data_IF_572561427805
#
_entry.id   IF_572561427805
#
_cell.length_a   1.000
_cell.length_b   1.000
_cell.length_c   1.000
_cell.angle_alpha   90.00
_cell.angle_beta   90.00
_cell.angle_gamma   90.00
#
_symmetry.space_group_name_H-M   'P 1'
#
loop_
_entity.id
_entity.type
_entity.pdbx_description
1 polymer ?
#
# COMPACT_ATOMS: atom_id res chain seq x y z
N UNK A 1 -4.50 -18.51 -16.09
CA UNK A 1 -3.25 -17.84 -16.29
C UNK A 1 -2.99 -17.36 -15.15
N UNK A 2 -3.08 -16.87 -14.26
CA UNK A 2 -2.80 -16.05 -12.69
C UNK A 2 -2.56 -17.73 -11.84
N UNK A 3 -4.03 -17.97 -11.85
CA UNK A 3 -4.39 -19.32 -10.68
C UNK A 3 -3.22 -20.57 -11.07
N UNK A 4 -2.65 -20.67 -12.56
CA UNK A 4 -1.89 -21.70 -12.71
C UNK A 4 -0.42 -21.13 -11.80
N UNK A 5 -0.08 -19.77 -12.12
CA UNK A 5 0.89 -18.90 -11.49
C UNK A 5 1.39 -19.13 -10.40
N UNK A 6 0.00 -19.52 -9.33
CA UNK A 6 -0.03 -19.26 -7.92
C UNK A 6 0.03 -20.69 -7.51
N UNK A 7 -0.61 -21.71 -8.09
CA UNK A 7 -0.60 -23.05 -8.04
C UNK A 7 1.14 -23.45 -7.88
N UNK A 8 1.73 -23.23 -8.85
CA UNK A 8 3.03 -23.33 -8.89
C UNK A 8 3.97 -22.86 -7.71
N UNK A 9 4.15 -21.58 -7.88
CA UNK A 9 4.76 -20.50 -6.40
C UNK A 9 4.06 -21.30 -4.93
N UNK A 10 2.96 -21.47 -5.02
CA UNK A 10 2.66 -22.97 -3.69
C UNK A 10 3.08 -24.29 -3.96
N UNK A 11 2.98 -25.43 -4.92
CA UNK A 11 3.78 -26.05 -5.19
C UNK A 11 5.39 -26.19 -4.63
N UNK A 12 6.13 -25.07 -5.66
CA UNK A 12 7.45 -24.94 -5.18
C UNK A 12 7.72 -24.72 -3.65
N UNK A 13 7.25 -23.68 -3.01
CA UNK A 13 7.33 -23.23 -1.23
C UNK A 13 6.83 -24.36 -0.47
N UNK A 14 5.73 -25.31 -0.62
CA UNK A 14 5.34 -26.24 0.01
C UNK A 14 6.82 -27.25 0.02
N UNK A 15 7.23 -27.80 -1.31
CA UNK A 15 8.39 -28.40 -1.01
C UNK A 15 9.76 -28.10 -0.44
N UNK A 16 10.00 -26.43 -1.07
CA UNK A 16 11.14 -26.18 -0.18
C UNK A 16 11.16 -26.16 1.65
N UNK A 17 9.86 -25.99 1.88
CA UNK A 17 9.47 -26.14 3.14
C UNK A 17 9.03 -27.37 3.96
N UNK A 18 9.87 -27.77 3.49
CA UNK A 18 9.09 -30.04 3.68
C UNK A 18 7.55 -29.94 4.13
N UNK A 19 6.39 -29.54 3.39
CA UNK A 19 5.36 -29.25 2.96
C UNK A 19 5.11 -29.97 2.38
N UNK A 20 3.94 -31.36 2.47
CA UNK A 20 3.29 -31.48 1.62
C UNK A 20 1.79 -31.33 1.44
N UNK A 21 1.34 -31.17 0.63
CA UNK A 21 -0.11 -30.59 0.25
C UNK A 21 -0.79 -31.66 -0.94
N UNK A 22 -1.69 -32.05 -1.14
CA UNK A 22 -2.28 -32.61 -1.85
C UNK A 22 -3.89 -31.25 -2.84
N UNK A 23 -3.67 -32.12 -4.20
CA UNK A 23 -3.92 -31.06 -5.46
C UNK A 23 -5.37 -30.08 -4.40
N UNK A 24 -5.91 -30.90 -4.32
CA UNK A 24 -7.35 -30.52 -3.35
C UNK A 24 -6.49 -28.98 -2.48
N UNK A 25 -5.96 -29.53 -1.39
CA UNK A 25 -5.71 -28.20 -0.59
C UNK A 25 -4.94 -27.20 -1.30
N UNK A 26 -4.06 -27.84 -2.39
CA UNK A 26 -3.26 -26.49 -3.13
C UNK A 26 -4.00 -25.67 -4.15
N UNK A 27 -5.07 -26.09 -4.55
CA UNK A 27 -6.34 -25.65 -5.11
C UNK A 27 -7.28 -24.72 -4.44
N UNK A 28 -7.72 -24.73 -3.53
CA UNK A 28 -8.36 -24.18 -2.04
C UNK A 28 -7.05 -23.06 -1.66
N UNK A 29 -6.26 -23.17 -1.03
CA UNK A 29 -5.29 -22.16 -1.39
C UNK A 29 -5.01 -21.74 -1.93
N UNK A 30 -5.01 -21.53 -3.78
CA UNK A 30 -4.76 -20.81 -4.66
C UNK A 30 -6.24 -19.82 -4.97
N UNK A 31 -7.37 -20.11 -4.82
CA UNK A 31 -8.66 -19.65 -4.66
C UNK A 31 -8.61 -19.13 -3.60
N UNK A 32 -7.98 -18.77 -2.35
CA UNK A 32 -8.15 -17.89 -1.41
C UNK A 32 -7.23 -16.70 -1.39
N UNK A 33 -6.63 -17.05 -2.29
CA UNK A 33 -5.02 -16.28 -2.75
C UNK A 33 -5.39 -14.95 -3.79
N UNK A 34 -6.54 -15.43 -4.62
CA UNK A 34 -7.00 -14.62 -5.77
C UNK A 34 -7.79 -13.57 -5.57
N UNK A 35 -7.98 -13.26 -4.14
CA UNK A 35 -8.50 -11.84 -3.78
C UNK A 35 -7.54 -10.81 -3.70
N UNK A 36 -5.90 -11.28 -3.74
CA UNK A 36 -4.91 -10.34 -3.91
C UNK A 36 -3.77 -10.43 -5.11
N UNK A 37 -3.74 -8.87 -5.67
CA UNK A 37 -2.87 -8.89 -6.44
C UNK A 37 -1.74 -9.88 -6.48
N UNK A 38 -1.20 -10.75 -7.87
CA UNK A 38 -0.64 -11.56 -8.37
C UNK A 38 0.72 -11.37 -7.83
N UNK A 39 1.17 -10.00 -7.97
CA UNK A 39 2.47 -9.97 -7.32
C UNK A 39 3.09 -9.92 -6.44
N UNK A 40 1.70 -9.29 -5.23
CA UNK A 40 1.97 -9.27 -3.64
C UNK A 40 1.89 -10.57 -3.32
N UNK A 41 0.58 -12.00 -3.86
CA UNK A 41 1.07 -13.44 -3.72
C UNK A 41 2.37 -13.67 -3.88
N UNK A 42 2.84 -13.14 -4.70
CA UNK A 42 4.59 -13.84 -5.33
C UNK A 42 5.75 -13.69 -4.87
N UNK A 43 5.52 -12.50 -4.18
CA UNK A 43 6.42 -12.33 -2.95
C UNK A 43 6.02 -12.40 -2.02
N UNK A 44 4.78 -12.59 -1.61
CA UNK A 44 4.53 -13.35 -0.14
C UNK A 44 5.41 -14.51 0.11
N UNK A 45 4.63 -15.88 -1.08
CA UNK A 45 5.57 -16.80 -1.28
C UNK A 45 7.15 -17.13 -1.47
N UNK A 46 7.61 -16.14 -1.71
CA UNK A 46 8.99 -15.69 -1.81
C UNK A 46 9.58 -15.44 -0.60
N UNK A 47 8.86 -14.39 0.62
CA UNK A 47 9.55 -14.54 1.74
C UNK A 47 9.39 -15.61 2.55
N UNK A 48 8.10 -16.45 2.13
CA UNK A 48 8.01 -17.65 2.89
C UNK A 48 9.22 -18.53 2.32
N UNK A 49 9.71 -18.91 1.45
CA UNK A 49 10.36 -19.32 1.06
C UNK A 49 12.46 -19.26 2.23
N UNK A 50 12.51 -18.19 2.09
CA UNK A 50 13.08 -17.71 2.83
C UNK A 50 13.14 -17.18 4.52
N UNK A 51 12.07 -17.25 4.62
CA UNK A 51 12.04 -16.75 6.51
C UNK A 51 11.14 -17.72 7.39
N UNK A 52 10.49 -18.92 6.80
CA UNK A 52 9.73 -19.47 7.51
C UNK A 52 10.87 -20.78 7.94
N UNK A 53 10.27 -21.18 8.77
CA UNK A 53 11.17 -22.40 9.81
C UNK A 53 10.18 -23.15 10.03
N UNK A 54 9.31 -23.32 9.31
CA UNK A 54 8.02 -24.45 9.61
C UNK A 54 7.56 -24.71 8.49
N UNK A 55 6.45 -25.41 8.55
CA UNK A 55 5.55 -26.27 7.34
C UNK A 55 4.83 -25.03 6.59
N UNK A 56 4.68 -24.85 5.58
CA UNK A 56 3.81 -23.97 4.72
C UNK A 56 2.40 -24.26 5.34
N UNK A 57 1.75 -22.79 5.57
CA UNK A 57 0.50 -22.73 5.80
C UNK A 57 -0.84 -21.57 5.14
N UNK A 58 -1.43 -21.65 4.74
CA UNK A 58 -2.32 -20.05 4.30
C UNK A 58 -1.89 -19.03 4.95
N UNK A 59 -2.35 -19.18 6.35
CA UNK A 59 -1.73 -18.28 7.12
C UNK A 59 -0.41 -17.74 7.26
N UNK A 60 0.56 -18.43 7.19
CA UNK A 60 1.91 -17.96 7.16
C UNK A 60 2.43 -16.85 5.90
N UNK A 61 1.44 -17.74 4.74
CA UNK A 61 1.47 -16.73 3.50
C UNK A 61 0.61 -15.53 3.56
N UNK A 62 -0.57 -15.52 4.10
CA UNK A 62 -1.36 -14.40 4.30
C UNK A 62 -0.86 -13.30 5.02
N UNK A 63 0.07 -13.68 6.60
CA UNK A 63 0.84 -12.96 7.42
C UNK A 63 2.39 -12.44 6.83
N UNK A 64 2.04 -12.36 5.24
CA UNK A 64 3.60 -12.17 4.20
C UNK A 64 3.19 -11.50 3.44
N UNK A 65 1.65 -11.72 2.67
CA UNK A 65 1.02 -10.61 1.95
C UNK A 65 0.88 -8.85 1.92
N UNK A 66 1.19 -8.24 1.42
CA UNK A 66 1.13 -6.60 1.70
C UNK A 66 -0.49 -6.87 0.93
N UNK A 67 -1.17 -6.42 1.40
CA UNK A 67 -2.74 -6.11 1.51
C UNK A 67 -3.10 -4.66 1.65
N UNK A 68 -1.91 -3.91 1.42
CA UNK A 68 -1.84 -2.16 1.42
C UNK A 68 -2.60 -1.70 2.72
N UNK A 69 -3.41 -2.71 3.62
CA UNK A 69 -4.01 -2.23 4.77
C UNK A 69 -2.77 -1.45 5.57
N UNK A 70 -2.96 -0.05 6.29
CA UNK A 70 -2.25 0.53 7.23
C UNK A 70 -2.70 0.01 8.71
N UNK A 71 -1.82 -0.43 9.44
CA UNK A 71 -1.67 -0.62 10.76
C UNK A 71 -2.43 0.57 11.53
N UNK A 72 -3.03 0.33 12.48
CA UNK A 72 -4.04 1.22 13.37
C UNK A 72 -3.29 2.22 13.87
N UNK A 73 -1.91 1.88 14.17
CA UNK A 73 -1.14 3.16 14.59
C UNK A 73 -0.87 4.16 13.29
N UNK A 74 -0.62 3.56 12.14
CA UNK A 74 -0.31 4.36 10.80
C UNK A 74 -1.53 5.00 10.53
N UNK A 75 -2.34 4.87 11.08
CA UNK A 75 -4.15 5.10 10.13
C UNK A 75 -3.92 6.20 11.19
N UNK A 76 -4.04 5.91 12.83
CA UNK A 76 -4.50 7.30 13.55
C UNK A 76 -3.30 8.51 13.58
N UNK A 77 -2.24 8.15 13.52
CA UNK A 77 -0.94 9.05 13.22
C UNK A 77 -1.77 9.95 12.55
N UNK A 78 -2.03 9.38 11.57
CA UNK A 78 -2.54 10.35 9.77
C UNK A 78 -3.57 10.97 9.86
N UNK A 79 -4.59 10.55 10.70
CA UNK A 79 -5.72 11.64 10.85
C UNK A 79 -5.23 12.47 11.73
N UNK A 80 -5.14 12.28 12.79
CA UNK A 80 -4.42 13.67 14.10
C UNK A 80 -3.53 14.35 13.69
N UNK A 81 -2.55 14.00 12.44
CA UNK A 81 -1.66 15.19 11.76
C UNK A 81 -2.41 16.04 10.77
N UNK A 82 -3.94 15.50 10.61
CA UNK A 82 -4.95 16.06 9.24
C UNK A 82 -5.57 16.84 10.91
N UNK A 83 -6.16 16.23 11.62
CA UNK A 83 -7.24 16.92 12.97
C UNK A 83 -5.82 18.82 13.71
N UNK A 84 -4.94 18.30 13.24
CA UNK A 84 -4.07 19.40 14.27
C UNK A 84 -3.43 20.27 12.98
N UNK A 85 -3.25 20.30 11.85
CA UNK A 85 -3.14 21.15 11.01
C UNK A 85 -4.02 21.44 9.97
N UNK A 86 -5.04 21.86 9.53
CA UNK A 86 -5.70 22.27 8.08
C UNK A 86 -5.17 22.46 6.75
N UNK A 87 -4.01 23.00 7.18
CA UNK A 87 -3.04 23.39 5.44
C UNK A 87 -2.39 21.90 5.28
N UNK A 88 -2.31 20.72 5.46
CA UNK A 88 -1.80 19.73 5.58
C UNK A 88 -2.84 18.45 5.22
N UNK A 89 -3.01 18.30 3.90
CA UNK A 89 -3.44 17.19 3.24
C UNK A 89 -3.27 15.41 3.67
N UNK A 90 -4.20 15.24 3.96
CA UNK A 90 -3.57 13.25 4.28
C UNK A 90 -4.18 12.05 3.28
N UNK A 91 -3.82 11.41 3.00
CA UNK A 91 -4.34 10.21 2.76
C UNK A 91 -4.51 8.91 3.53
N UNK A 92 -5.62 9.20 3.71
CA UNK A 92 -6.57 8.28 5.01
C UNK A 92 -7.39 6.89 4.22
N UNK A 93 -8.07 6.25 5.01
CA UNK A 93 -9.38 5.73 4.22
C UNK A 93 -10.94 5.93 5.11
N UNK A 94 -11.68 5.90 4.13
CA UNK A 94 -13.07 6.10 4.74
C UNK A 94 -12.98 4.61 6.23
N UNK A 95 -12.30 3.65 6.02
CA UNK A 95 -12.44 2.31 7.72
C UNK A 95 -11.65 3.36 8.71
N UNK A 96 -10.59 3.90 8.08
CA UNK A 96 -9.92 4.81 9.47
C UNK A 96 -10.96 5.90 9.87
N UNK A 97 -11.31 6.96 9.19
CA UNK A 97 -12.48 8.01 9.36
C UNK A 97 -13.38 7.58 10.07
N UNK A 98 -14.30 6.21 9.56
CA UNK A 98 -15.41 5.46 10.75
C UNK A 98 -15.05 5.01 12.18
N UNK A 99 -13.38 4.37 11.79
CA UNK A 99 -13.08 4.47 13.25
C UNK A 99 -12.71 5.03 14.43
N UNK A 100 -12.32 6.37 13.58
CA UNK A 100 -11.51 7.48 14.31
C UNK A 100 -12.99 8.25 15.04
N UNK A 101 -14.83 7.79 14.44
CA UNK A 101 -16.03 8.12 15.76
C UNK A 101 -15.48 7.17 17.00
N UNK A 102 -14.93 6.19 17.52
CA UNK A 102 -14.72 5.57 18.73
C UNK A 102 -13.69 6.71 19.50
N UNK A 103 -12.77 7.28 19.15
CA UNK A 103 -12.17 8.18 19.64
C UNK A 103 -12.67 9.42 19.82
N UNK A 104 -12.77 10.15 19.09
CA UNK A 104 -13.44 11.29 19.05
C UNK A 104 -13.61 12.55 20.51
N UNK A 105 -14.05 11.75 21.20
CA UNK A 105 -15.05 12.36 22.71
C UNK A 105 -13.85 12.61 23.73
N UNK A 106 -13.02 10.87 23.50
CA UNK A 106 -11.17 11.22 24.64
C UNK A 106 -10.38 12.31 23.71
N UNK A 107 -10.35 12.11 22.59
CA UNK A 107 -9.44 12.77 21.75
C UNK A 107 -10.06 14.44 22.18
N UNK A 108 -10.89 15.30 21.71
CA UNK A 108 -11.48 16.20 21.90
C UNK A 108 -10.94 17.06 23.34
N UNK A 109 -11.07 16.22 24.95
CA UNK A 109 -10.58 16.10 26.26
C UNK A 109 -9.51 16.10 26.54
N UNK A 110 -8.66 15.99 25.09
CA UNK A 110 -7.16 16.03 25.14
C UNK A 110 -6.87 14.66 25.87
N UNK A 111 -7.34 13.12 25.85
CA UNK A 111 -7.04 11.81 26.32
C UNK A 111 -6.28 10.94 25.10
N UNK A 112 -5.22 11.87 24.69
CA UNK A 112 -4.76 11.05 23.45
C UNK A 112 -4.11 9.53 23.60
N UNK A 113 -3.91 9.10 24.66
CA UNK A 113 -3.69 7.43 24.86
C UNK A 113 -4.91 6.56 24.68
N UNK A 114 -5.84 7.36 25.51
CA UNK A 114 -7.33 6.56 25.25
C UNK A 114 -8.22 6.30 24.11
N UNK A 115 -7.67 7.87 23.24
CA UNK A 115 -8.37 7.78 22.13
C UNK A 115 -7.69 7.04 21.13
N UNK A 116 -6.51 6.90 21.53
CA UNK A 116 -5.67 5.92 20.04
C UNK A 116 -6.13 4.61 20.80
N UNK A 117 -6.47 3.90 22.01
CA UNK A 117 -6.88 2.55 21.92
C UNK A 117 -7.88 2.52 21.48
N UNK A 118 -8.83 3.63 21.96
CA UNK A 118 -10.24 3.14 21.18
C UNK A 118 -10.18 3.44 19.99
N UNK A 119 -9.81 4.07 19.07
CA UNK A 119 -9.41 3.87 17.75
C UNK A 119 -9.19 2.62 17.07
N UNK A 120 -8.05 2.10 17.65
CA UNK A 120 -6.91 0.67 17.25
C UNK A 120 -8.02 0.03 17.41
N UNK A 121 -8.87 -0.38 18.67
CA UNK A 121 -10.22 -1.34 18.69
C UNK A 121 -11.10 -1.40 17.88
N UNK A 122 -11.17 -0.28 17.56
CA UNK A 122 -12.65 -0.46 16.48
C UNK A 122 -12.07 -0.33 14.88
N UNK A 123 -11.02 -0.19 14.73
CA UNK A 123 -9.98 0.13 13.01
C UNK A 123 -9.65 -1.58 13.16
N UNK A 124 -9.18 -2.49 14.05
CA UNK A 124 -8.75 -3.62 14.05
C UNK A 124 -9.74 -4.36 13.38
N UNK A 125 -11.33 -4.44 14.68
CA UNK A 125 -12.17 -5.14 14.04
C UNK A 125 -12.93 -4.52 12.67
N UNK A 126 -13.14 -3.43 12.18
CA UNK A 126 -13.58 -3.41 10.95
C UNK A 126 -12.47 -3.86 9.90
N UNK A 127 -11.35 -3.85 9.77
CA UNK A 127 -10.02 -4.12 8.91
C UNK A 127 -10.28 -5.85 8.72
N UNK A 128 -10.46 -6.22 10.19
CA UNK A 128 -10.84 -7.71 9.75
C UNK A 128 -12.01 -8.33 9.10
N UNK A 129 -12.87 -7.40 9.48
CA UNK A 129 -14.37 -8.03 9.02
C UNK A 129 -14.00 -7.46 7.06
N UNK A 130 -13.54 -6.95 6.86
CA UNK A 130 -13.19 -6.37 5.44
C UNK A 130 -12.65 -7.43 4.96
N UNK A 131 -11.38 -7.62 5.76
CA UNK A 131 -10.75 -8.47 5.00
C UNK A 131 -10.90 -9.77 4.90
N UNK A 132 -12.03 -10.28 5.29
CA UNK A 132 -12.65 -11.46 5.69
C UNK A 132 -13.76 -11.73 4.27
N UNK A 133 -13.91 -10.38 3.51
CA UNK A 133 -14.62 -10.12 2.79
C UNK A 133 -13.92 -9.89 1.54
N UNK A 134 -12.59 -10.25 1.60
CA UNK A 134 -11.76 -9.30 0.68
C UNK A 134 -12.07 -8.26 -0.03
N UNK A 135 -12.30 -6.98 0.79
CA UNK A 135 -12.56 -5.71 0.40
C UNK A 135 -10.89 -5.18 0.95
N UNK A 136 -10.66 -4.43 -0.28
CA UNK A 136 -9.71 -3.32 -0.45
C UNK A 136 -9.15 -2.48 0.47
N UNK A 137 -8.56 -1.66 0.93
CA UNK A 137 -8.57 -0.13 1.34
C UNK A 137 -9.36 0.84 0.56
N UNK A 138 -10.24 1.64 1.73
CA UNK A 138 -11.43 2.30 0.57
C UNK A 138 -10.43 3.64 1.20
N UNK A 139 -9.26 3.95 0.04
CA UNK A 139 -8.35 5.23 0.36
C UNK A 139 -9.22 6.43 -0.13
N UNK A 140 -8.83 7.36 0.19
CA UNK A 140 -9.58 8.52 0.67
C UNK A 140 -8.55 9.42 0.92
N UNK A 141 -8.75 11.01 0.18
CA UNK A 141 -8.06 12.53 -0.08
C UNK A 141 -8.42 13.35 0.95
N UNK A 142 -7.98 13.61 1.85
CA UNK A 142 -8.87 14.56 2.99
C UNK A 142 -8.00 15.90 2.46
N UNK A 143 -8.49 16.56 1.64
CA UNK A 143 -7.56 17.99 1.03
C UNK A 143 -7.55 18.87 1.88
N UNK A 144 -6.39 19.26 2.51
CA UNK A 144 -5.95 20.60 3.18
C UNK A 144 -6.17 21.85 2.42
N UNK A 145 -5.64 22.83 3.11
CA UNK A 145 -5.76 24.35 2.75
C UNK A 145 -4.65 24.60 1.64
N UNK A 146 -3.30 23.34 1.69
CA UNK A 146 -1.69 24.07 0.99
C UNK A 146 -2.25 23.62 -0.50
N UNK A 147 -2.94 23.60 -1.90
CA UNK A 147 -2.99 23.11 -3.04
C UNK A 147 -1.63 22.21 -3.68
N UNK A 148 -0.21 23.27 -3.31
CA UNK A 148 0.60 22.41 -3.77
C UNK A 148 1.15 20.85 -3.28
N UNK A 149 0.96 21.35 -1.88
CA UNK A 149 1.21 20.12 -0.91
C UNK A 149 0.31 18.71 -1.37
N UNK A 150 -1.17 19.37 -1.54
CA UNK A 150 -2.15 18.59 -2.08
C UNK A 150 -1.74 18.08 -3.69
N UNK A 151 -0.95 18.39 -4.37
CA UNK A 151 -0.70 18.25 -5.53
C UNK A 151 0.08 16.94 -5.59
N UNK A 152 1.33 17.28 -4.68
CA UNK A 152 2.44 16.64 -4.16
C UNK A 152 1.83 15.22 -4.07
N UNK A 153 1.25 15.26 -2.55
CA UNK A 153 0.28 13.86 -2.17
C UNK A 153 -0.25 12.91 -3.29
N UNK A 154 -1.62 14.01 -3.88
CA UNK A 154 -2.34 12.94 -5.01
C UNK A 154 -1.62 12.26 -6.02
N UNK A 155 -0.64 12.84 -6.65
CA UNK A 155 0.30 12.41 -7.58
C UNK A 155 1.07 11.09 -7.23
N UNK A 156 1.42 11.26 -6.13
CA UNK A 156 2.21 10.23 -4.92
C UNK A 156 1.31 8.87 -5.50
N UNK A 157 0.36 9.46 -4.15
CA UNK A 157 -1.23 8.25 -4.25
C UNK A 157 -1.63 7.39 -5.44
N UNK A 158 -1.79 8.43 -7.01
CA UNK A 158 -1.99 7.83 -7.87
C UNK A 158 -1.06 6.49 -8.54
N UNK A 159 -0.06 7.36 -8.54
CA UNK A 159 1.58 6.19 -8.89
C UNK A 159 1.19 4.97 -8.31
N UNK A 160 1.03 5.29 -6.95
CA UNK A 160 1.47 4.38 -5.92
C UNK A 160 0.32 3.18 -6.27
N UNK A 161 -1.05 3.89 -7.58
CA UNK A 161 -2.26 2.55 -7.34
C UNK A 161 -3.38 3.27 -6.21
N UNK A 162 -3.29 3.47 -4.80
CA UNK A 162 -3.90 3.60 -3.89
C UNK A 162 -5.04 4.12 -4.07
N UNK A 163 -5.05 5.43 -5.35
CA UNK A 163 -6.28 6.03 -5.72
C UNK A 163 -6.33 5.73 -7.46
N UNK A 164 -6.86 5.67 -8.08
CA UNK A 164 -7.62 6.33 -9.17
C UNK A 164 -7.07 7.29 -10.10
N UNK A 165 -6.48 7.11 -11.46
CA UNK A 165 -6.33 8.65 -12.04
C UNK A 165 -7.30 9.18 -11.98
N UNK A 166 -8.73 8.81 -12.24
CA UNK A 166 -9.94 9.85 -12.65
C UNK A 166 -10.29 10.95 -10.77
N UNK A 167 -10.66 9.86 -9.92
CA UNK A 167 -10.25 10.53 -8.49
C UNK A 167 -9.02 11.15 -8.77
N UNK A 168 -8.18 11.14 -8.96
CA UNK A 168 -6.87 12.12 -8.68
C UNK A 168 -7.17 13.38 -9.44
N UNK A 169 -7.37 13.30 -10.86
CA UNK A 169 -7.94 14.56 -11.37
C UNK A 169 -8.64 15.00 -11.38
N UNK A 170 -9.66 15.14 -10.54
CA UNK A 170 -10.87 15.62 -9.83
C UNK A 170 -10.43 16.66 -8.61
N UNK A 171 -9.20 16.09 -7.91
CA UNK A 171 -8.90 16.68 -6.94
C UNK A 171 -8.02 17.86 -7.53
N UNK A 172 -7.23 17.65 -8.42
CA UNK A 172 -5.84 18.43 -8.90
C UNK A 172 -6.31 19.50 -9.52
N UNK A 173 -6.10 20.58 -9.19
CA UNK A 173 -5.75 22.01 -10.31
C UNK A 173 -5.26 21.76 -11.33
N UNK A 174 -5.72 23.11 -12.16
CA UNK A 174 -5.11 22.51 -13.38
C UNK A 174 -3.38 23.04 -13.64
N UNK A 175 -2.81 22.43 -13.68
CA UNK A 175 -1.14 22.34 -13.61
C UNK A 175 -0.45 21.09 -14.36
N UNK A 176 0.79 20.87 -13.94
CA UNK A 176 1.66 20.08 -14.82
C UNK A 176 1.15 18.60 -13.96
N UNK A 177 1.49 18.51 -12.48
CA UNK A 177 0.77 17.36 -12.04
C UNK A 177 -0.67 16.47 -12.72
N UNK A 178 -1.67 17.63 -13.16
CA UNK A 178 -2.39 16.95 -13.86
C UNK A 178 -2.18 16.68 -15.47
N UNK A 179 -1.28 17.41 -15.90
CA UNK A 179 -1.47 16.92 -17.34
C UNK A 179 -0.06 15.56 -16.91
N UNK A 180 0.48 15.58 -16.11
CA UNK A 180 1.31 14.43 -16.03
C UNK A 180 0.34 12.78 -15.87
N UNK A 181 -0.55 12.83 -15.05
CA UNK A 181 -1.37 11.88 -14.90
C UNK A 181 -2.17 12.16 -16.61
N UNK A 182 -2.84 12.60 -17.07
CA UNK A 182 -3.41 12.52 -18.22
C UNK A 182 -2.29 12.00 -19.43
N UNK A 183 -1.64 12.15 -19.37
CA UNK A 183 -0.30 11.62 -20.21
C UNK A 183 -0.23 10.42 -19.45
N UNK A 184 0.30 9.71 -18.50
CA UNK A 184 0.34 8.13 -18.30
C UNK A 184 1.88 8.55 -16.99
N UNK A 185 2.61 10.03 -17.32
CA UNK A 185 3.63 9.78 -16.94
C UNK A 185 3.86 10.15 -15.59
N UNK A 186 3.14 8.47 -14.65
CA UNK A 186 2.99 8.63 -13.30
C UNK A 186 4.39 8.11 -12.35
N UNK A 187 5.17 8.97 -12.19
CA UNK A 187 6.30 8.37 -12.04
C UNK A 187 6.43 8.86 -10.31
N UNK A 188 6.50 8.47 -9.33
CA UNK A 188 6.65 8.76 -7.64
C UNK A 188 8.00 9.25 -7.17
N UNK A 189 7.88 10.23 -6.59
CA UNK A 189 9.17 11.01 -6.54
C UNK A 189 10.56 10.30 -6.08
N UNK A 190 10.72 9.55 -5.33
CA UNK A 190 11.38 8.47 -5.46
C UNK A 190 11.92 8.46 -6.88
N UNK A 191 11.53 7.19 -7.87
CA UNK A 191 11.46 6.85 -8.90
C UNK A 191 12.17 8.10 -9.88
N UNK A 192 11.42 9.25 -9.77
CA UNK A 192 12.05 10.40 -10.61
C UNK A 192 13.49 11.20 -9.70
N UNK A 193 13.83 10.96 -8.42
CA UNK A 193 15.46 10.85 -8.25
C UNK A 193 16.36 9.57 -8.56
N UNK A 194 15.89 8.87 -8.24
CA UNK A 194 16.47 7.21 -8.56
C UNK A 194 16.94 7.59 -10.55
N UNK A 195 15.77 7.74 -11.31
CA UNK A 195 16.34 8.24 -12.71
C UNK A 195 17.26 9.39 -12.88
N UNK A 196 17.13 10.45 -12.10
CA UNK A 196 17.54 11.61 -12.42
C UNK A 196 19.47 11.37 -11.81
N UNK A 197 19.41 10.43 -10.87
CA UNK A 197 20.77 9.68 -9.94
C UNK A 197 20.91 8.99 -11.37
N UNK A 198 20.19 8.29 -12.02
CA UNK A 198 21.36 7.40 -13.13
C UNK A 198 21.54 7.70 -14.74
N UNK A 199 20.82 9.15 -14.51
CA UNK A 199 20.89 10.42 -16.00
C UNK A 199 22.08 10.92 -15.40
N UNK A 200 22.50 11.17 -14.44
CA UNK A 200 23.77 12.11 -14.01
C UNK A 200 25.38 10.98 -13.92
N UNK A 201 25.00 9.62 -13.72
CA UNK A 201 25.66 8.58 -13.67
C UNK A 201 26.34 8.40 -14.96
N UNK A 202 25.32 8.28 -15.72
CA UNK A 202 24.84 7.77 -17.89
C UNK A 202 26.20 9.33 -18.35
N UNK A 203 25.43 10.52 -18.13
CA UNK A 203 26.14 11.72 -18.26
C UNK A 203 28.01 11.35 -18.19
N UNK A 204 28.11 11.13 -17.19
CA UNK A 204 29.69 11.44 -16.07
C UNK A 204 30.32 9.99 -17.30
N UNK A 205 29.94 8.91 -17.47
CA UNK A 205 30.42 7.78 -18.13
C UNK A 205 30.70 8.21 -19.48
N UNK A 206 29.79 8.98 -20.09
CA UNK A 206 29.82 9.59 -22.11
C UNK A 206 30.78 10.57 -21.66
N UNK A 207 31.13 11.23 -20.72
CA UNK A 207 31.83 12.64 -21.21
C UNK A 207 33.24 12.17 -20.48
N UNK A 208 33.44 11.22 -19.60
CA UNK A 208 34.73 10.34 -19.94
C UNK A 208 35.18 10.13 -20.60
N UNK A 209 34.36 9.09 -21.43
CA UNK A 209 34.80 8.17 -22.66
C UNK A 209 35.10 9.33 -23.67
N UNK A 210 34.17 10.27 -24.07
CA UNK A 210 34.74 11.21 -24.89
C UNK A 210 35.93 12.35 -24.78
N UNK A 211 36.14 11.98 -23.45
CA UNK A 211 37.95 13.19 -22.72
C UNK A 211 38.55 12.21 -23.06
N UNK A 212 39.20 10.90 -23.55
CA UNK A 212 39.80 9.72 -23.97
C UNK A 212 39.73 9.48 -25.16
N UNK A 213 39.03 10.16 -25.56
CA UNK A 213 39.16 10.16 -27.19
C UNK A 213 40.08 11.55 -27.79
#
# INVERSE_FOLDING_TARGET
MNDEKIMQAIAVTAELTGTQLSDNAMLVMAEDLLIYPLDKVLIALERCRRELKGRLTLAAILERVDDDWQSAEEAFNTLVAGWENEHLSILTTHTAMHAAESASALFNIGDKYRAGLAFKTAYERIVSEKKAKGIQPDWYVSAGLDKEQLAQLVTEAAATGKITNDYALALLPAGEERMNIEAGNLLTDKQKEEGKARLGNLLNLITQKCALN
#
